data_IF_475561255104
#
_entry.id   IF_475561255104
#
_cell.length_a   1.000
_cell.length_b   1.000
_cell.length_c   1.000
_cell.angle_alpha   90.00
_cell.angle_beta   90.00
_cell.angle_gamma   90.00
#
_symmetry.space_group_name_H-M   'P 1'
#
loop_
_entity.id
_entity.type
_entity.pdbx_description
1 polymer ?
#
# COMPACT_ATOMS: atom_id res chain seq x y z
N UNK A 1 -16.60 18.91 5.52
CA UNK A 1 -15.62 19.90 5.21
C UNK A 1 -14.88 19.09 3.82
N UNK A 2 -14.71 19.59 2.64
CA UNK A 2 -14.10 18.74 1.61
C UNK A 2 -13.08 18.68 1.38
N UNK A 3 -11.97 17.67 2.09
CA UNK A 3 -11.05 17.82 2.49
C UNK A 3 -10.24 16.55 1.82
N UNK A 4 -8.95 16.83 1.56
CA UNK A 4 -8.73 15.02 1.04
C UNK A 4 -7.32 14.59 2.30
N UNK A 5 -6.62 13.38 2.38
CA UNK A 5 -6.29 12.97 3.28
C UNK A 5 -4.69 13.85 3.39
N UNK A 6 -4.18 14.17 4.58
CA UNK A 6 -2.71 14.65 4.99
C UNK A 6 -1.59 13.81 3.85
N UNK A 7 -1.90 12.76 3.66
CA UNK A 7 -1.08 11.79 3.10
C UNK A 7 -0.80 12.13 1.27
N UNK A 8 -1.94 12.47 0.41
CA UNK A 8 -1.60 13.47 -0.71
C UNK A 8 -0.40 14.62 -0.60
N UNK A 9 0.14 15.26 0.39
CA UNK A 9 0.94 15.68 0.80
C UNK A 9 2.34 14.90 -0.15
N UNK A 10 2.11 13.97 0.39
CA UNK A 10 3.16 12.50 -0.51
C UNK A 10 3.94 12.77 -1.65
N UNK A 11 2.79 12.62 -2.51
CA UNK A 11 2.41 12.83 -3.62
C UNK A 11 2.73 14.11 -4.31
N UNK A 12 2.32 15.10 -3.74
CA UNK A 12 2.60 16.36 -3.71
C UNK A 12 4.25 16.64 -3.99
N UNK A 13 5.07 16.20 -2.59
CA UNK A 13 6.20 16.01 -2.39
C UNK A 13 6.84 15.84 -3.72
N UNK A 14 6.71 14.43 -4.07
CA UNK A 14 7.18 13.55 -5.24
C UNK A 14 6.98 14.09 -5.96
N UNK A 15 6.07 14.55 -6.33
CA UNK A 15 5.32 15.18 -7.69
C UNK A 15 6.93 16.74 -8.47
N UNK A 16 6.67 17.59 -6.73
CA UNK A 16 7.28 18.44 -6.92
C UNK A 16 8.70 18.08 -7.06
N UNK A 17 9.47 17.52 -6.28
CA UNK A 17 11.15 16.84 -6.32
C UNK A 17 11.14 16.27 -8.12
N UNK A 18 10.39 15.32 -8.56
CA UNK A 18 10.41 14.76 -10.04
C UNK A 18 10.66 16.47 -10.89
N UNK A 19 10.12 17.03 -10.78
CA UNK A 19 10.03 18.30 -11.40
C UNK A 19 11.08 19.56 -11.36
N UNK A 20 11.65 19.39 -10.26
CA UNK A 20 12.21 20.29 -10.15
C UNK A 20 11.88 21.44 -8.76
N UNK A 21 10.83 21.42 -8.87
CA UNK A 21 10.13 22.71 -8.24
C UNK A 21 10.40 22.94 -6.83
N UNK A 22 10.78 23.73 -6.36
CA UNK A 22 11.23 24.23 -4.54
C UNK A 22 9.91 23.80 -3.90
N UNK A 23 9.73 24.08 -2.84
CA UNK A 23 8.61 24.14 -1.75
C UNK A 23 8.40 25.51 -1.74
N UNK A 24 9.28 26.77 -1.96
CA UNK A 24 9.19 28.14 -2.09
C UNK A 24 8.60 28.58 -3.54
N UNK A 25 8.68 27.76 -4.67
CA UNK A 25 8.58 28.05 -6.15
C UNK A 25 7.31 27.60 -6.05
N UNK A 26 6.86 26.38 -5.08
CA UNK A 26 5.51 26.02 -5.18
C UNK A 26 4.44 26.40 -4.45
N UNK A 27 4.78 27.15 -3.35
CA UNK A 27 3.89 28.11 -2.23
C UNK A 27 3.17 29.75 -2.91
N UNK A 28 4.67 30.20 -3.54
CA UNK A 28 4.53 30.91 -4.40
C UNK A 28 3.33 30.74 -5.55
N UNK A 29 3.64 29.52 -6.27
CA UNK A 29 2.98 29.34 -7.70
C UNK A 29 1.22 29.26 -7.35
N UNK A 30 1.00 28.64 -6.17
CA UNK A 30 -0.29 28.36 -5.35
C UNK A 30 -0.97 30.11 -5.28
N UNK A 31 -0.11 30.93 -4.92
CA UNK A 31 -0.81 31.97 -4.53
C UNK A 31 -0.62 32.39 -2.99
N UNK A 32 0.45 31.43 -2.43
CA UNK A 32 0.62 31.22 -1.01
C UNK A 32 1.66 32.28 -0.62
N UNK A 33 1.79 32.94 0.74
CA UNK A 33 2.89 32.97 1.36
C UNK A 33 3.55 32.04 2.20
N UNK A 34 4.97 32.33 1.98
CA UNK A 34 5.92 31.19 2.14
C UNK A 34 5.93 31.07 3.56
N UNK A 35 5.39 29.92 4.24
CA UNK A 35 5.33 29.27 5.97
C UNK A 35 6.15 28.26 5.69
N UNK A 36 6.76 27.67 5.13
CA UNK A 36 7.86 26.07 5.54
C UNK A 36 6.75 25.77 5.07
N UNK A 37 7.41 24.46 5.73
CA UNK A 37 6.18 22.81 6.28
C UNK A 37 5.19 23.09 6.83
N UNK A 38 4.70 24.04 7.55
CA UNK A 38 3.00 24.28 7.91
C UNK A 38 2.13 24.26 7.18
N UNK A 39 2.39 24.38 5.66
CA UNK A 39 1.11 23.74 4.76
C UNK A 39 0.78 22.24 4.63
N UNK A 40 1.68 21.93 5.00
CA UNK A 40 2.00 20.51 4.60
C UNK A 40 1.62 19.28 6.31
N UNK A 41 1.54 20.24 7.15
CA UNK A 41 0.55 19.71 8.50
C UNK A 41 -1.04 19.46 8.03
N UNK A 42 -1.89 20.26 7.65
CA UNK A 42 -3.29 20.04 7.46
C UNK A 42 -3.62 19.25 6.48
N UNK A 43 -4.87 19.05 6.10
CA UNK A 43 -5.72 18.44 4.99
C UNK A 43 -5.54 18.99 4.00
N UNK A 44 -5.06 19.08 2.57
CA UNK A 44 -5.22 20.02 1.89
C UNK A 44 -7.16 20.11 1.12
N UNK A 45 -7.64 21.09 1.24
CA UNK A 45 -9.03 21.25 0.28
C UNK A 45 -9.14 20.64 -1.23
N UNK A 46 -9.61 20.19 -1.61
CA UNK A 46 -9.88 19.91 -3.16
C UNK A 46 -9.38 21.82 -4.14
N UNK A 47 -9.60 22.60 -4.14
CA UNK A 47 -9.40 23.61 -4.16
C UNK A 47 -7.81 24.05 -4.52
N UNK A 48 -7.22 23.77 -3.52
CA UNK A 48 -5.75 23.74 -2.47
C UNK A 48 -4.95 22.87 -3.65
N UNK A 49 -5.68 21.43 -3.52
CA UNK A 49 -5.02 20.81 -4.49
C UNK A 49 -5.24 21.08 -6.03
N UNK A 50 -6.16 21.49 -6.64
CA UNK A 50 -7.03 21.81 -7.50
C UNK A 50 -4.99 22.93 -8.33
N UNK A 51 -5.16 24.08 -7.53
CA UNK A 51 -3.86 25.11 -7.78
C UNK A 51 -3.00 24.23 -7.66
N UNK A 52 -2.01 23.06 -6.45
CA UNK A 52 -0.75 22.54 -6.82
C UNK A 52 -0.87 21.69 -8.13
N UNK A 53 -2.13 21.14 -8.71
CA UNK A 53 -1.88 20.23 -9.67
C UNK A 53 -1.60 21.09 -10.59
N UNK A 54 -2.31 21.85 -11.05
CA UNK A 54 -1.88 22.99 -12.09
C UNK A 54 -0.66 23.88 -11.53
N UNK A 55 -0.05 24.26 -10.96
CA UNK A 55 1.57 24.37 -11.00
C UNK A 55 2.54 23.16 -11.20
N UNK A 56 2.52 21.90 -11.12
CA UNK A 56 3.16 21.02 -10.79
C UNK A 56 2.46 20.21 -12.68
N UNK A 57 2.00 20.55 -12.81
CA UNK A 57 1.21 20.40 -14.39
C UNK A 57 1.14 18.84 -13.92
N UNK A 58 0.77 18.57 -12.95
CA UNK A 58 0.58 16.76 -12.67
C UNK A 58 -0.62 16.33 -13.14
N UNK A 59 -1.34 15.31 -13.66
CA UNK A 59 -2.57 14.89 -14.31
C UNK A 59 -3.06 14.46 -12.92
N UNK A 60 -2.26 13.21 -11.96
CA UNK A 60 -2.75 12.52 -11.34
C UNK A 60 -3.09 13.04 -10.00
N UNK A 61 -2.81 14.36 -9.59
CA UNK A 61 -3.08 15.25 -8.43
C UNK A 61 -4.08 16.17 -9.29
N UNK A 62 -4.38 16.27 -10.48
CA UNK A 62 -5.49 17.01 -10.88
C UNK A 62 -7.01 15.98 -10.70
N UNK A 63 -6.59 14.22 -11.09
CA UNK A 63 -7.53 14.02 -10.97
C UNK A 63 -8.27 13.50 -9.51
N UNK A 64 -7.43 13.56 -8.32
CA UNK A 64 -7.58 13.64 -6.86
C UNK A 64 -7.97 14.82 -6.41
N UNK A 65 -7.81 15.88 -7.56
CA UNK A 65 -8.22 17.05 -6.81
C UNK A 65 -10.03 17.36 -7.67
N UNK A 66 -10.35 17.16 -8.73
CA UNK A 66 -11.89 16.66 -9.46
C UNK A 66 -12.04 15.70 -9.11
N UNK A 67 -11.61 14.45 -8.50
CA UNK A 67 -12.32 12.92 -8.12
C UNK A 67 -13.86 13.11 -7.40
N UNK A 68 -14.80 12.44 -7.31
CA UNK A 68 -16.19 12.52 -6.75
C UNK A 68 -16.11 11.71 -5.23
N UNK A 69 -15.15 10.92 -5.43
CA UNK A 69 -14.57 10.36 -3.97
C UNK A 69 -14.15 11.46 -2.72
N UNK A 70 -14.65 11.02 -1.51
CA UNK A 70 -14.69 11.55 -0.60
C UNK A 70 -13.96 10.54 0.63
N UNK A 71 -13.47 11.22 1.28
CA UNK A 71 -12.48 10.84 2.29
C UNK A 71 -13.12 11.44 3.33
N UNK A 72 -13.18 9.91 4.58
CA UNK A 72 -13.63 10.03 5.91
C UNK A 72 -12.70 9.79 6.83
N UNK A 73 -12.56 9.94 7.85
CA UNK A 73 -11.61 9.41 8.89
C UNK A 73 -13.23 8.77 10.00
N UNK A 74 -12.74 7.50 9.95
CA UNK A 74 -13.14 6.48 11.06
C UNK A 74 -12.85 6.87 12.51
N UNK A 75 -14.32 7.50 12.95
CA UNK A 75 -14.44 8.34 14.17
C UNK A 75 -14.57 7.28 15.65
N UNK A 76 -15.09 5.64 15.36
CA UNK A 76 -15.75 4.66 15.60
C UNK A 76 -15.86 3.23 15.59
N UNK A 77 -15.64 2.41 16.31
CA UNK A 77 -16.14 0.96 15.34
C UNK A 77 -17.05 0.55 16.77
N UNK A 78 -17.77 0.06 16.45
CA UNK A 78 -18.45 -0.68 17.23
C UNK A 78 -18.86 -1.99 17.14
N UNK A 79 -19.32 -3.16 17.86
CA UNK A 79 -19.51 -4.39 17.54
C UNK A 79 -21.05 -4.45 17.65
N UNK A 80 -22.06 -4.73 16.47
CA UNK A 80 -23.43 -4.84 16.13
C UNK A 80 -24.13 -6.31 16.80
N UNK A 81 -23.30 -7.02 17.40
CA UNK A 81 -23.44 -8.36 17.28
C UNK A 81 -23.28 -9.47 16.27
N UNK A 82 -23.94 -10.87 16.37
CA UNK A 82 -24.09 -11.38 15.15
C UNK A 82 -25.06 -10.96 14.01
N UNK A 83 -24.81 -11.17 12.58
CA UNK A 83 -25.94 -10.58 11.92
C UNK A 83 -25.77 -10.74 10.23
N UNK A 84 -26.75 -11.47 9.63
CA UNK A 84 -26.27 -11.99 8.30
C UNK A 84 -25.95 -11.00 7.47
N UNK A 85 -24.34 -11.27 7.27
CA UNK A 85 -24.23 -10.13 5.96
C UNK A 85 -24.07 -10.76 4.75
N UNK A 86 -24.02 -10.02 3.65
CA UNK A 86 -24.21 -10.42 2.11
C UNK A 86 -23.13 -9.92 1.43
N UNK A 87 -22.25 -10.67 0.66
CA UNK A 87 -20.74 -9.99 -0.25
C UNK A 87 -21.51 -10.08 -1.82
N UNK A 88 -20.72 -8.88 -2.40
CA UNK A 88 -21.35 -8.80 -4.31
C UNK A 88 -19.89 -9.27 -4.85
N UNK A 89 -19.94 -10.03 -5.68
CA UNK A 89 -18.21 -9.95 -6.59
C UNK A 89 -19.00 -9.24 -7.80
N UNK A 90 -18.05 -8.13 -8.33
CA UNK A 90 -18.08 -7.24 -9.39
C UNK A 90 -16.99 -7.91 -10.27
N UNK A 91 -16.94 -8.88 -11.73
CA UNK A 91 -15.76 -8.84 -12.60
C UNK A 91 -14.73 -8.27 -12.79
N UNK A 92 -13.68 -8.38 -12.82
CA UNK A 92 -12.47 -7.18 -13.02
C UNK A 92 -12.01 -6.17 -11.80
N UNK A 93 -12.86 -5.34 -11.35
CA UNK A 93 -12.49 -4.68 -10.43
C UNK A 93 -12.90 -5.20 -8.49
N UNK A 94 -13.67 -6.15 -8.29
CA UNK A 94 -13.94 -6.69 -6.70
C UNK A 94 -14.03 -5.58 -6.09
N UNK A 95 -14.84 -4.55 -6.23
CA UNK A 95 -15.11 -3.29 -5.61
C UNK A 95 -16.37 -3.40 -6.05
N UNK A 96 -17.31 -2.74 -4.59
CA UNK A 96 -18.73 -2.52 -4.85
C UNK A 96 -18.90 -1.19 -3.87
N UNK A 97 -19.79 -0.28 -4.57
CA UNK A 97 -20.85 0.52 -3.39
C UNK A 97 -21.59 0.15 -2.82
N UNK A 98 -21.55 0.37 -1.07
CA UNK A 98 -22.50 -0.40 -0.62
C UNK A 98 -22.76 1.34 0.79
N UNK A 99 -24.04 1.43 1.49
CA UNK A 99 -23.97 2.81 2.04
C UNK A 99 -23.38 3.68 1.94
N UNK A 100 -23.14 3.79 0.28
CA UNK A 100 -22.09 5.52 0.24
C UNK A 100 -20.77 5.14 0.22
N UNK A 101 -20.11 3.88 0.68
CA UNK A 101 -18.48 3.72 0.51
C UNK A 101 -18.35 2.89 -0.29
N UNK A 102 -17.39 2.86 -0.63
CA UNK A 102 -16.23 1.91 -1.78
C UNK A 102 -16.14 0.75 -0.97
N UNK A 103 -16.56 -0.14 -0.72
CA UNK A 103 -16.35 -1.89 -0.29
C UNK A 103 -15.21 -2.92 -1.11
N UNK A 104 -14.21 -3.54 -0.65
CA UNK A 104 -13.53 -4.37 -1.35
C UNK A 104 -14.24 -6.23 -0.83
N UNK A 105 -14.15 -6.76 -2.05
CA UNK A 105 -14.46 -8.26 -1.63
C UNK A 105 -13.67 -9.15 -0.69
N UNK A 106 -14.29 -10.04 -0.19
CA UNK A 106 -13.86 -10.50 1.30
C UNK A 106 -13.23 -11.87 1.42
N UNK A 107 -12.27 -11.72 0.38
CA UNK A 107 -11.28 -13.23 0.02
C UNK A 107 -10.27 -13.52 1.02
N UNK A 108 -9.59 -11.84 1.54
CA UNK A 108 -9.19 -12.14 2.66
C UNK A 108 -10.05 -12.43 3.60
N UNK A 109 -10.71 -11.87 4.23
CA UNK A 109 -11.90 -11.91 5.59
C UNK A 109 -12.91 -13.18 5.33
N UNK A 110 -12.21 -14.19 4.09
CA UNK A 110 -12.83 -15.42 4.66
C UNK A 110 -11.84 -16.34 4.68
N UNK A 111 -10.79 -16.23 4.70
CA UNK A 111 -9.50 -16.76 4.90
C UNK A 111 -9.37 -16.77 6.55
N UNK A 112 -9.26 -18.59 7.02
CA UNK A 112 -8.80 -18.46 8.11
C UNK A 112 -7.27 -18.71 8.61
N UNK A 113 -6.44 -18.86 7.03
CA UNK A 113 -5.16 -18.24 7.48
C UNK A 113 -4.40 -17.60 6.17
N UNK A 114 -3.53 -16.89 6.42
CA UNK A 114 -2.89 -16.28 4.63
C UNK A 114 -1.58 -16.12 5.12
N UNK A 115 -1.41 -17.04 3.90
CA UNK A 115 0.25 -17.11 4.07
C UNK A 115 1.08 -16.97 2.80
N UNK A 116 1.95 -16.33 2.74
CA UNK A 116 3.14 -15.42 1.44
C UNK A 116 4.38 -16.78 2.01
N UNK A 117 4.88 -17.10 0.23
CA UNK A 117 6.21 -17.86 0.16
C UNK A 117 6.89 -16.61 -0.36
N UNK A 118 8.23 -16.38 0.25
CA UNK A 118 8.90 -15.72 -0.01
C UNK A 118 10.38 -15.90 -0.30
N UNK A 119 11.09 -15.96 -1.29
CA UNK A 119 12.65 -16.55 -1.36
C UNK A 119 13.52 -15.61 -2.52
N UNK A 120 14.24 -15.11 -1.65
CA UNK A 120 15.61 -13.78 -1.90
C UNK A 120 16.07 -14.08 -3.02
N UNK A 121 16.32 -15.60 -3.54
CA UNK A 121 17.10 -15.63 -4.59
C UNK A 121 16.49 -15.18 -6.18
N UNK A 122 14.95 -15.44 -5.84
CA UNK A 122 14.19 -15.08 -6.80
C UNK A 122 14.73 -13.69 -7.50
N UNK A 123 15.05 -12.78 -6.55
CA UNK A 123 15.05 -11.59 -6.97
C UNK A 123 16.49 -10.38 -6.88
N UNK A 124 17.33 -11.60 -6.14
CA UNK A 124 18.77 -11.30 -5.34
C UNK A 124 19.33 -12.34 -6.11
N UNK A 125 20.09 -12.76 -6.80
CA UNK A 125 20.63 -13.94 -7.15
C UNK A 125 22.11 -14.11 -6.37
N UNK A 126 22.80 -12.48 -5.87
CA UNK A 126 23.85 -13.12 -5.02
C UNK A 126 23.26 -13.14 -2.85
N UNK A 127 22.74 -13.42 -3.03
CA UNK A 127 22.11 -13.51 -2.05
C UNK A 127 23.10 -14.51 -1.22
N UNK A 128 23.33 -13.93 0.26
CA UNK A 128 24.25 -14.76 1.48
C UNK A 128 23.72 -16.15 1.49
N UNK A 129 21.93 -16.45 1.10
CA UNK A 129 21.03 -17.76 1.68
C UNK A 129 19.94 -18.03 0.72
N UNK A 130 20.72 -18.23 -0.71
CA UNK A 130 20.00 -18.38 -1.49
C UNK A 130 19.27 -20.13 -1.69
N UNK A 131 19.58 -20.87 0.14
CA UNK A 131 18.40 -21.88 -0.01
C UNK A 131 17.09 -21.44 0.71
N UNK A 132 17.37 -19.77 1.62
CA UNK A 132 16.12 -19.78 2.00
C UNK A 132 15.06 -19.40 1.63
N UNK A 133 13.91 -20.34 2.10
CA UNK A 133 12.14 -19.25 2.07
C UNK A 133 11.70 -19.13 3.28
N UNK A 134 11.26 -18.18 3.40
CA UNK A 134 10.63 -17.38 4.10
C UNK A 134 8.66 -17.58 4.19
N UNK A 135 8.35 -18.37 5.03
CA UNK A 135 6.62 -18.57 5.01
C UNK A 135 5.99 -17.42 6.26
N UNK A 136 5.19 -16.23 5.13
CA UNK A 136 4.90 -15.30 6.30
C UNK A 136 3.67 -15.37 6.56
N UNK A 137 3.29 -15.64 7.51
CA UNK A 137 1.52 -16.02 8.02
C UNK A 137 1.22 -14.28 8.10
N UNK A 138 0.78 -13.80 7.69
CA UNK A 138 0.10 -12.58 7.14
C UNK A 138 -1.42 -12.19 8.24
N UNK A 139 -2.56 -13.82 8.07
CA UNK A 139 -3.15 -13.93 8.75
C UNK A 139 -3.31 -15.41 9.62
N UNK A 140 -3.46 -15.17 10.46
CA UNK A 140 -4.28 -16.15 11.83
C UNK A 140 -5.44 -15.81 12.49
N UNK A 141 -6.77 -16.14 11.82
CA UNK A 141 -7.81 -16.02 13.25
C UNK A 141 -7.32 -16.95 14.47
N UNK A 142 -7.06 -17.60 14.38
CA UNK A 142 -7.10 -18.57 15.88
C UNK A 142 -5.30 -18.35 16.78
N UNK A 143 -5.25 -17.66 16.27
CA UNK A 143 -3.54 -17.44 16.77
C UNK A 143 -2.89 -16.53 16.22
N UNK A 144 -1.17 -16.35 16.65
CA UNK A 144 -0.17 -15.12 16.17
C UNK A 144 0.13 -15.01 14.69
N UNK A 145 0.28 -14.48 14.08
CA UNK A 145 1.15 -13.94 12.83
C UNK A 145 2.51 -14.09 13.56
N UNK A 146 3.44 -15.20 12.29
CA UNK A 146 4.74 -15.10 12.68
C UNK A 146 5.25 -15.11 11.06
N UNK A 147 6.94 -14.83 10.95
CA UNK A 147 7.22 -15.60 9.90
C UNK A 147 8.04 -16.62 10.00
N UNK A 148 8.05 -17.37 9.40
CA UNK A 148 8.96 -19.38 9.42
C UNK A 148 10.00 -19.13 8.53
N UNK A 149 10.79 -19.39 8.81
CA UNK A 149 12.04 -19.53 8.11
C UNK A 149 12.13 -21.44 7.60
N UNK A 150 12.41 -21.21 6.53
CA UNK A 150 12.68 -22.64 5.70
C UNK A 150 14.02 -23.04 4.58
N UNK A 151 14.20 -24.25 4.80
CA UNK A 151 15.21 -24.09 3.54
C UNK A 151 14.36 -25.00 2.51
N UNK A 152 14.54 -24.46 0.92
CA UNK A 152 14.04 -24.75 -0.07
C UNK A 152 14.85 -25.34 -1.38
N UNK A 153 15.17 -26.84 -0.95
CA UNK A 153 15.64 -27.83 -1.68
C UNK A 153 15.19 -27.93 -3.48
N UNK A 154 15.35 -27.24 -4.18
CA UNK A 154 14.97 -26.83 -5.54
C UNK A 154 15.07 -28.27 -6.51
N UNK A 155 15.72 -29.08 -6.21
CA UNK A 155 15.86 -30.36 -7.04
C UNK A 155 14.94 -31.44 -7.06
N UNK A 156 14.63 -31.33 -5.60
CA UNK A 156 13.04 -31.88 -5.61
C UNK A 156 12.07 -31.32 -4.96
N UNK A 157 11.87 -30.02 -5.43
CA UNK A 157 10.68 -28.80 -4.78
C UNK A 157 10.30 -29.04 -3.40
N UNK A 158 11.31 -29.11 -2.71
CA UNK A 158 10.69 -29.67 -0.99
C UNK A 158 11.19 -28.32 -0.38
N UNK A 159 10.46 -28.17 0.82
CA UNK A 159 10.67 -27.38 2.26
C UNK A 159 11.01 -28.52 3.20
N UNK A 160 12.11 -28.03 3.80
CA UNK A 160 12.66 -28.98 5.19
C UNK A 160 13.00 -27.51 6.14
N UNK A 161 13.36 -27.81 7.61
CA UNK A 161 13.25 -27.15 8.40
C UNK A 161 14.68 -26.18 8.34
N UNK A 162 14.35 -25.32 8.60
CA UNK A 162 15.53 -24.15 8.13
C UNK A 162 17.00 -24.57 8.47
N UNK A 163 18.11 -25.05 8.16
CA UNK A 163 19.09 -24.86 7.93
C UNK A 163 20.32 -24.00 7.41
N UNK A 164 20.97 -23.08 8.00
CA UNK A 164 21.54 -21.91 7.41
C UNK A 164 23.12 -22.73 7.17
N UNK A 165 23.08 -23.84 7.26
CA UNK A 165 24.62 -24.60 6.87
C UNK A 165 24.27 -25.36 5.55
N UNK A 166 22.80 -25.13 4.83
CA UNK A 166 23.45 -25.91 3.41
C UNK A 166 23.02 -24.60 2.59
N UNK A 167 24.26 -24.53 1.96
CA UNK A 167 24.44 -23.68 0.96
C UNK A 167 23.35 -23.83 -0.29
N UNK A 168 22.66 -23.00 -0.86
CA UNK A 168 21.68 -23.05 -1.98
C UNK A 168 23.04 -23.11 -2.93
N UNK A 169 22.96 -24.09 -3.47
CA UNK A 169 23.58 -24.02 -4.67
C UNK A 169 23.84 -22.90 -5.76
N UNK A 170 24.89 -22.11 -5.57
CA UNK A 170 25.36 -20.97 -6.44
C UNK A 170 24.37 -21.43 -8.34
N UNK A 171 23.98 -21.10 -8.56
CA UNK A 171 23.76 -21.51 -10.33
C UNK A 171 24.74 -20.89 -11.16
N UNK A 172 25.09 -21.78 -11.63
CA UNK A 172 25.74 -21.63 -13.18
C UNK A 172 25.16 -20.99 -14.21
N UNK A 173 25.27 -19.53 -14.38
CA UNK A 173 24.07 -18.23 -14.92
C UNK A 173 23.61 -19.14 -16.41
N UNK A 174 22.52 -18.30 -16.71
CA UNK A 174 22.24 -18.39 -17.98
C UNK A 174 22.73 -17.47 -19.15
#
# INVERSE_FOLDING_TARGET
MDTLPVEVWGAVRASAAARGVTQRALQAGIGQAYCGSTLFRSAPSRDRLARVAQVLRDPDLHLLSESDLFWDRIVSIRSLGERPVFDATVEGTHNFIANGFVVHNSIEQDADVVMFVYREIVYKPDTAEPGKAQIIIAKQRNGPTDDVNLTFLRECTKFVPYSPAMPGETEPGY
#
